data_IF_180179794872
#
_entry.id   IF_180179794872
#
_cell.length_a   1.000
_cell.length_b   1.000
_cell.length_c   1.000
_cell.angle_alpha   90.00
_cell.angle_beta   90.00
_cell.angle_gamma   90.00
#
_symmetry.space_group_name_H-M   'P 1'
#
loop_
_entity.id
_entity.type
_entity.pdbx_description
1 polymer ?
#
# COMPACT_ATOMS: atom_id res chain seq x y z
N UNK A 1 1.69 37.57 -1.85
CA UNK A 1 0.01 36.81 -1.35
C UNK A 1 0.72 35.40 -1.15
N UNK A 2 0.94 34.78 0.42
CA UNK A 2 1.46 33.66 0.45
C UNK A 2 0.67 33.09 0.85
N UNK A 3 0.16 31.90 0.12
CA UNK A 3 -0.54 30.77 -0.04
C UNK A 3 -0.20 29.91 1.33
N UNK A 4 -0.86 30.07 2.53
CA UNK A 4 -0.15 29.13 3.56
C UNK A 4 -0.59 27.88 2.84
N UNK A 5 0.38 26.97 2.58
CA UNK A 5 0.26 25.85 2.02
C UNK A 5 -0.49 24.87 3.14
N UNK A 6 -2.04 24.52 3.17
CA UNK A 6 -2.69 23.67 4.12
C UNK A 6 -1.64 21.81 3.59
N UNK A 7 -0.84 21.97 4.76
CA UNK A 7 -0.17 20.35 4.98
C UNK A 7 -1.07 19.60 5.89
N UNK A 8 -2.60 19.85 5.84
CA UNK A 8 -2.82 19.06 6.93
C UNK A 8 -3.72 17.85 6.17
N UNK A 9 -4.77 18.57 4.90
CA UNK A 9 -5.36 18.02 4.41
C UNK A 9 -5.28 17.82 2.75
N UNK A 10 -5.59 16.49 2.56
CA UNK A 10 -5.33 16.37 1.01
C UNK A 10 -6.14 17.53 0.30
N UNK A 11 -6.01 17.67 -1.49
CA UNK A 11 -6.57 17.82 -2.07
C UNK A 11 -8.03 17.49 -1.96
N UNK A 12 -8.37 16.15 -1.75
CA UNK A 12 -9.69 15.64 -1.05
C UNK A 12 -10.25 15.97 0.26
N UNK A 13 -10.90 16.70 0.31
CA UNK A 13 -11.31 16.93 2.28
C UNK A 13 -11.45 15.71 2.54
N UNK A 14 -12.05 14.44 1.78
CA UNK A 14 -12.96 13.31 2.40
C UNK A 14 -12.34 12.26 2.48
N UNK A 15 -11.14 12.15 1.84
CA UNK A 15 -10.17 11.51 1.47
C UNK A 15 -9.44 11.07 3.09
N UNK A 16 -9.65 12.17 4.55
CA UNK A 16 -9.05 12.03 5.36
C UNK A 16 -7.81 12.81 5.70
N UNK A 17 -7.27 13.04 6.71
CA UNK A 17 -5.65 13.88 7.10
C UNK A 17 -4.65 13.69 6.50
N UNK A 18 -3.75 13.80 5.85
CA UNK A 18 -2.34 13.49 5.93
C UNK A 18 -1.88 12.23 7.17
N UNK A 19 -2.08 12.84 8.11
CA UNK A 19 -1.97 12.20 9.67
C UNK A 19 -2.45 10.79 9.36
N UNK A 20 -3.68 10.39 9.44
CA UNK A 20 -4.36 9.64 9.28
C UNK A 20 -3.93 8.46 8.16
N UNK A 21 -3.64 9.13 6.98
CA UNK A 21 -3.27 8.58 5.89
C UNK A 21 -1.89 7.51 6.71
N UNK A 22 -1.09 8.63 6.47
CA UNK A 22 0.51 8.44 7.12
C UNK A 22 0.43 7.29 7.99
N UNK A 23 -0.40 6.94 9.08
CA UNK A 23 -0.35 6.16 9.64
C UNK A 23 -1.35 4.39 9.17
N UNK A 24 -2.24 4.91 8.36
CA UNK A 24 -2.64 3.86 7.98
C UNK A 24 -1.69 3.15 7.13
N UNK A 25 -0.91 4.02 6.39
CA UNK A 25 0.34 3.39 5.58
C UNK A 25 1.53 2.76 6.27
N UNK A 26 1.97 3.44 7.47
CA UNK A 26 2.82 2.82 8.25
C UNK A 26 2.28 1.52 9.16
N UNK A 27 1.33 1.99 9.33
CA UNK A 27 0.53 0.63 10.24
C UNK A 27 0.26 -0.75 9.21
N UNK A 28 0.10 -0.18 8.02
CA UNK A 28 -0.32 -1.13 6.94
C UNK A 28 -2.05 -1.96 7.14
N UNK A 29 -2.27 -0.49 7.43
CA UNK A 29 -3.75 -1.27 7.76
C UNK A 29 -5.16 -0.32 6.70
N UNK A 30 -5.85 -0.50 6.13
CA UNK A 30 -6.78 0.20 5.69
C UNK A 30 -7.55 1.05 6.44
N UNK A 31 -7.15 2.61 5.60
CA UNK A 31 -7.94 3.73 5.69
C UNK A 31 -9.75 3.41 6.03
N UNK A 32 -10.32 4.04 7.20
CA UNK A 32 -11.87 4.35 7.41
C UNK A 32 -12.64 4.70 6.03
N UNK A 33 -12.02 5.75 5.66
CA UNK A 33 -12.51 5.66 4.41
C UNK A 33 -11.77 5.65 2.76
N UNK A 34 -12.24 5.44 1.68
CA UNK A 34 -11.84 5.71 0.50
C UNK A 34 -11.13 7.00 0.12
N UNK A 35 -10.49 7.37 -0.78
CA UNK A 35 -9.67 8.72 -1.27
C UNK A 35 -11.09 9.06 -2.17
N UNK A 36 -12.34 8.49 -2.27
CA UNK A 36 -13.44 9.22 -3.26
C UNK A 36 -14.46 9.60 -2.05
N UNK A 37 -14.01 9.45 -0.71
CA UNK A 37 -14.87 9.67 0.57
C UNK A 37 -16.12 8.85 1.15
N UNK A 38 -16.11 7.43 0.41
CA UNK A 38 -16.84 6.35 0.77
C UNK A 38 -16.17 5.74 1.85
N UNK A 39 -17.37 4.82 2.71
CA UNK A 39 -16.74 3.66 3.60
C UNK A 39 -15.60 2.87 2.44
N UNK A 40 -14.52 2.37 3.27
CA UNK A 40 -13.52 1.65 2.88
C UNK A 40 -14.15 0.07 2.78
N UNK A 41 -14.48 -0.39 1.97
CA UNK A 41 -14.79 -1.59 2.34
C UNK A 41 -14.08 -2.83 2.38
N UNK A 42 -12.62 -2.87 2.25
CA UNK A 42 -11.58 -3.10 2.55
C UNK A 42 -11.14 -3.62 4.17
N UNK A 43 -12.28 -2.56 5.39
CA UNK A 43 -11.79 -2.54 6.28
C UNK A 43 -12.61 -3.77 7.61
N UNK A 44 -12.97 -4.43 6.45
CA UNK A 44 -14.35 -5.33 7.17
C UNK A 44 -13.26 -7.14 7.51
N UNK A 45 -11.91 -6.65 7.47
CA UNK A 45 -11.10 -7.32 7.46
C UNK A 45 -10.57 -6.79 9.34
N UNK A 46 -10.95 -7.93 10.30
CA UNK A 46 -10.22 -7.17 11.38
C UNK A 46 -8.61 -7.58 11.93
N UNK A 47 -8.13 -7.23 10.93
CA UNK A 47 -6.37 -8.08 11.26
C UNK A 47 -5.62 -7.82 9.92
N UNK A 48 -4.49 -7.57 10.23
CA UNK A 48 -3.63 -7.31 9.33
C UNK A 48 -3.35 -8.57 8.90
N UNK A 49 -3.32 -8.84 7.81
CA UNK A 49 -2.14 -9.71 7.06
C UNK A 49 -1.04 -9.83 7.50
N UNK A 50 -0.49 -11.28 8.05
CA UNK A 50 0.65 -11.66 8.60
C UNK A 50 1.42 -11.07 7.62
N UNK A 51 1.31 -11.61 6.67
CA UNK A 51 2.66 -11.05 5.07
C UNK A 51 2.68 -9.92 4.75
N UNK A 52 1.79 -9.34 5.07
CA UNK A 52 2.18 -7.48 4.53
C UNK A 52 3.98 -7.07 5.00
N UNK A 53 3.98 -6.87 4.06
CA UNK A 53 5.88 -5.81 4.19
C UNK A 53 5.62 -4.73 3.75
N UNK A 54 6.02 -3.76 4.50
CA UNK A 54 6.19 -2.49 4.20
C UNK A 54 7.76 -2.54 3.31
N UNK A 55 7.48 -2.39 2.05
CA UNK A 55 9.00 -1.52 1.11
C UNK A 55 9.23 0.00 1.11
N UNK A 56 10.08 0.47 1.96
CA UNK A 56 11.09 1.29 2.57
C UNK A 56 12.51 1.22 2.06
N UNK A 57 12.34 2.67 1.92
CA UNK A 57 13.76 3.03 1.36
C UNK A 57 13.79 3.06 -0.33
N UNK A 58 13.33 3.08 -1.04
CA UNK A 58 13.39 3.07 -2.36
C UNK A 58 14.29 4.60 -2.71
N UNK A 59 13.47 5.42 -2.29
CA UNK A 59 13.97 6.98 -2.26
C UNK A 59 13.26 7.58 -1.98
N UNK A 60 13.67 8.87 -1.61
CA UNK A 60 12.83 9.97 -0.68
C UNK A 60 11.20 10.22 -1.67
N UNK A 61 11.13 10.61 -2.73
CA UNK A 61 10.10 10.70 -3.20
C UNK A 61 9.41 9.59 -3.36
N UNK A 62 9.84 7.97 -3.37
CA UNK A 62 8.83 6.56 -3.36
C UNK A 62 8.30 7.22 -2.22
N UNK A 63 8.65 7.44 -1.23
CA UNK A 63 8.68 7.49 0.67
C UNK A 63 7.45 8.40 0.30
N UNK A 64 7.50 9.52 -0.10
CA UNK A 64 6.97 10.86 0.16
C UNK A 64 5.52 10.27 -0.91
N UNK A 65 4.97 9.41 -2.03
CA UNK A 65 4.33 9.43 -2.56
C UNK A 65 3.86 8.01 -1.83
N UNK A 66 4.02 7.64 -0.72
CA UNK A 66 3.03 6.79 0.14
C UNK A 66 2.91 7.04 1.50
N UNK A 67 3.03 8.86 1.57
CA UNK A 67 2.56 9.94 2.96
C UNK A 67 3.81 8.83 4.04
N UNK A 68 4.64 8.82 3.78
CA UNK A 68 5.84 8.38 5.01
C UNK A 68 6.50 9.42 4.97
N UNK A 69 7.19 10.44 4.48
CA UNK A 69 7.61 11.75 4.38
C UNK A 69 6.70 12.68 3.84
N UNK A 70 7.27 13.48 4.20
CA UNK A 70 6.21 14.72 3.82
C UNK A 70 6.82 15.39 2.28
N UNK A 71 6.42 16.24 1.60
CA UNK A 71 6.59 17.07 0.39
C UNK A 71 7.75 17.99 0.17
N UNK A 72 7.68 18.49 1.50
CA UNK A 72 8.35 19.65 2.00
C UNK A 72 9.83 19.28 2.96
N UNK A 73 9.92 17.90 2.63
CA UNK A 73 11.19 17.50 3.10
C UNK A 73 12.61 17.92 2.58
N UNK A 74 13.59 17.88 2.61
CA UNK A 74 14.68 18.63 1.90
C UNK A 74 15.17 17.47 0.95
N UNK A 75 15.38 16.13 1.41
CA UNK A 75 15.41 14.98 0.95
C UNK A 75 14.70 14.94 -0.80
N UNK A 76 13.34 14.85 -0.13
CA UNK A 76 12.30 15.14 -1.28
C UNK A 76 12.34 16.03 -2.65
N UNK A 77 12.85 17.00 -2.02
CA UNK A 77 12.74 18.48 -2.79
C UNK A 77 14.52 18.11 -3.75
N UNK A 78 15.03 17.83 -3.00
CA UNK A 78 17.02 17.69 -3.76
C UNK A 78 16.37 16.23 -4.84
N UNK A 79 15.76 15.50 -4.71
CA UNK A 79 15.40 14.35 -5.50
C UNK A 79 14.61 14.67 -6.32
N UNK A 80 13.24 15.71 -6.56
CA UNK A 80 12.31 16.32 -7.49
C UNK A 80 13.75 16.91 -7.98
N UNK A 81 14.14 17.97 -7.22
CA UNK A 81 15.29 18.70 -8.27
C UNK A 81 16.50 18.02 -9.32
N UNK A 82 16.83 17.50 -8.97
CA UNK A 82 17.50 15.98 -9.92
C UNK A 82 16.39 15.54 -10.93
N UNK A 83 15.60 15.10 -11.07
CA UNK A 83 14.39 14.48 -11.59
C UNK A 83 13.61 15.73 -12.71
N UNK A 84 13.85 16.38 -12.28
CA UNK A 84 13.34 17.63 -13.10
C UNK A 84 13.81 18.88 -13.30
N UNK A 85 15.50 18.46 -12.94
CA UNK A 85 16.35 19.54 -13.49
C UNK A 85 16.99 19.50 -14.74
N UNK A 86 17.75 20.14 -15.46
CA UNK A 86 17.90 20.53 -16.71
C UNK A 86 19.26 19.49 -17.48
N UNK A 87 19.48 18.68 -16.06
CA UNK A 87 20.90 17.59 -16.61
C UNK A 87 20.54 16.18 -16.65
N UNK A 88 19.58 16.34 -17.93
CA UNK A 88 19.29 15.04 -18.43
C UNK A 88 19.99 13.77 -18.23
N UNK A 89 20.91 13.98 -18.05
CA UNK A 89 22.65 12.66 -17.54
C UNK A 89 22.47 12.65 -16.02
N UNK A 90 22.04 13.22 -15.25
CA UNK A 90 21.68 13.36 -13.96
C UNK A 90 20.63 12.61 -13.49
N UNK A 91 19.61 13.13 -14.54
CA UNK A 91 18.27 12.38 -14.36
C UNK A 91 18.31 10.63 -14.37
N UNK A 92 18.96 10.67 -15.58
CA UNK A 92 18.75 9.55 -16.32
C UNK A 92 19.58 8.21 -15.36
N UNK A 93 20.60 8.80 -14.95
CA UNK A 93 21.78 8.43 -13.70
C UNK A 93 20.67 8.08 -12.34
N UNK A 94 19.66 8.72 -12.32
CA UNK A 94 19.16 8.71 -10.77
C UNK A 94 18.17 7.51 -10.82
N UNK A 95 17.54 7.80 -12.24
CA UNK A 95 16.27 7.08 -12.69
C UNK A 95 17.60 5.17 -12.74
N UNK A 96 17.96 5.11 -13.43
CA UNK A 96 18.99 3.65 -13.26
C UNK A 96 18.81 3.21 -11.90
N UNK A 97 19.66 3.98 -10.92
CA UNK A 97 20.10 3.62 -9.81
C UNK A 97 18.57 3.51 -9.14
N UNK A 98 17.28 4.05 -9.17
CA UNK A 98 16.10 3.80 -8.60
C UNK A 98 16.30 2.23 -8.92
N UNK A 99 15.86 2.31 -10.12
CA UNK A 99 15.23 0.73 -11.00
C UNK A 99 15.86 0.30 -10.16
N UNK A 100 17.31 -0.30 -9.69
CA UNK A 100 18.25 -1.08 -9.67
C UNK A 100 18.12 -1.58 -8.01
N UNK A 101 17.82 -0.25 -7.62
CA UNK A 101 17.54 -0.30 -6.00
C UNK A 101 16.23 -0.95 -5.23
N UNK A 102 15.37 -0.55 -6.63
CA UNK A 102 13.85 -1.04 -6.29
C UNK A 102 13.45 -2.31 -6.90
N UNK A 103 14.44 -2.89 -7.50
CA UNK A 103 14.76 -4.37 -7.90
C UNK A 103 14.94 -5.04 -6.75
N UNK A 104 16.27 -4.87 -6.30
CA UNK A 104 16.75 -5.49 -5.30
C UNK A 104 16.01 -5.47 -3.73
N UNK A 105 15.44 -4.52 -3.50
CA UNK A 105 14.60 -4.22 -2.26
C UNK A 105 13.18 -5.56 -2.63
N UNK A 106 12.76 -5.05 -3.96
CA UNK A 106 11.66 -6.05 -4.29
C UNK A 106 12.04 -7.68 -3.79
N UNK A 107 13.18 -8.25 -4.50
CA UNK A 107 13.69 -9.66 -4.54
C UNK A 107 13.78 -9.93 -2.84
N UNK A 108 14.72 -9.28 -2.08
CA UNK A 108 14.69 -8.91 -1.13
C UNK A 108 13.46 -9.58 0.34
N UNK A 109 12.75 -8.46 -0.33
CA UNK A 109 10.94 -8.82 -0.18
C UNK A 109 10.04 -9.88 -0.63
N UNK A 110 10.52 -10.17 -1.58
CA UNK A 110 9.97 -11.37 -2.44
C UNK A 110 10.71 -12.74 -1.55
N UNK A 111 11.34 -12.86 -0.97
CA UNK A 111 12.28 -13.94 -0.35
C UNK A 111 11.63 -13.80 1.08
N UNK A 112 11.60 -12.90 2.05
CA UNK A 112 11.02 -12.67 3.30
C UNK A 112 9.73 -13.12 3.12
N UNK A 113 8.70 -12.34 2.57
CA UNK A 113 7.62 -13.07 2.23
C UNK A 113 6.84 -14.57 2.12
N UNK A 114 8.00 -15.10 1.17
CA UNK A 114 8.13 -16.80 1.10
C UNK A 114 7.98 -17.08 3.03
N UNK A 115 9.26 -16.67 3.26
CA UNK A 115 9.73 -16.72 4.37
C UNK A 115 8.79 -16.80 6.11
N UNK A 116 7.87 -15.88 5.77
CA UNK A 116 6.71 -15.55 6.71
C UNK A 116 5.51 -15.86 6.58
N UNK A 117 4.90 -16.46 4.86
CA UNK A 117 4.05 -17.16 4.35
C UNK A 117 4.49 -18.35 4.99
N UNK A 118 5.16 -19.03 5.11
CA UNK A 118 5.39 -20.50 5.20
C UNK A 118 5.59 -20.68 6.72
N UNK A 119 5.77 -19.78 7.80
CA UNK A 119 5.96 -19.58 8.99
C UNK A 119 4.06 -19.43 9.39
N UNK A 120 3.45 -18.84 9.05
CA UNK A 120 2.11 -18.38 9.46
C UNK A 120 0.99 -19.16 9.03
N UNK A 121 0.84 -19.87 7.20
CA UNK A 121 0.13 -21.10 7.28
C UNK A 121 0.57 -21.94 6.92
N UNK A 122 1.93 -22.87 7.24
CA UNK A 122 2.55 -24.03 6.70
C UNK A 122 1.93 -24.39 5.85
N UNK A 123 1.30 -25.34 5.87
CA UNK A 123 0.67 -26.60 4.23
C UNK A 123 -0.65 -25.31 3.96
N UNK A 124 -1.05 -24.40 4.67
CA UNK A 124 -1.99 -23.56 3.79
C UNK A 124 -1.50 -22.50 3.28
N UNK A 125 0.20 -22.21 3.38
CA UNK A 125 0.12 -21.28 2.26
C UNK A 125 -0.12 -21.23 0.75
N UNK A 126 0.08 -20.48 0.18
CA UNK A 126 -0.05 -20.52 -1.31
C UNK A 126 1.25 -21.08 -1.85
N UNK A 127 2.55 -20.47 -1.26
CA UNK A 127 3.98 -21.76 -2.19
C UNK A 127 3.74 -22.79 -1.54
N UNK A 128 3.05 -23.37 -0.60
CA UNK A 128 2.47 -24.83 -0.51
C UNK A 128 1.75 -25.37 -1.91
N UNK A 129 0.77 -24.76 -2.24
CA UNK A 129 -0.18 -25.72 -3.02
C UNK A 129 0.79 -25.44 -4.58
N UNK A 130 1.53 -24.12 -4.18
CA UNK A 130 2.47 -24.04 -6.06
C UNK A 130 3.65 -25.29 -5.94
N UNK A 131 3.99 -25.79 -5.05
CA UNK A 131 5.00 -26.33 -5.12
C UNK A 131 4.99 -27.66 -5.16
N UNK A 132 3.85 -28.17 -4.58
CA UNK A 132 2.81 -29.68 -5.02
C UNK A 132 1.52 -29.71 -5.50
N UNK A 133 1.88 -28.73 -6.63
CA UNK A 133 0.71 -28.49 -7.91
C UNK A 133 -0.81 -28.56 -7.58
N UNK A 134 -0.87 -28.60 -6.00
CA UNK A 134 -2.53 -28.91 -5.61
C UNK A 134 -3.20 -27.27 -6.11
N UNK A 135 -4.53 -27.56 -6.45
CA UNK A 135 -5.36 -26.48 -7.04
C UNK A 135 -5.51 -25.82 -6.22
N UNK A 136 -5.73 -24.27 -5.53
CA UNK A 136 -5.86 -23.66 -4.74
C UNK A 136 -8.05 -23.80 -4.50
N UNK A 137 -8.16 -24.09 -5.64
CA UNK A 137 -9.62 -23.92 -5.94
C UNK A 137 -10.49 -25.22 -5.48
N UNK A 138 -9.10 -26.41 -5.31
CA UNK A 138 -9.92 -27.23 -4.87
C UNK A 138 -10.19 -28.35 -3.63
N UNK A 139 -9.24 -27.22 -2.42
CA UNK A 139 -9.17 -27.30 -1.05
C UNK A 139 -10.10 -26.33 -0.28
N UNK A 140 -10.95 -25.13 -1.03
CA UNK A 140 -11.48 -24.22 -0.57
C UNK A 140 -13.10 -25.02 -0.18
N UNK A 141 -13.49 -24.81 0.64
CA UNK A 141 -15.01 -24.97 1.28
C UNK A 141 -16.13 -23.98 -0.32
N UNK A 142 -16.98 -24.92 -0.68
CA UNK A 142 -17.43 -23.92 -2.03
C UNK A 142 -18.68 -22.87 -1.28
N UNK A 143 -18.58 -22.65 -0.18
CA UNK A 143 -19.61 -21.51 0.33
C UNK A 143 -18.86 -20.85 1.29
N UNK A 144 -19.32 -19.75 0.44
CA UNK A 144 -18.80 -18.37 1.55
C UNK A 144 -19.34 -18.57 2.58
N UNK A 145 -18.86 -18.18 4.17
CA UNK A 145 -19.41 -18.11 5.80
C UNK A 145 -20.98 -17.67 5.31
N UNK A 146 -22.05 -17.95 5.45
CA UNK A 146 -23.05 -17.31 5.76
C UNK A 146 -23.28 -15.93 6.32
N UNK A 147 -22.59 -15.34 7.18
CA UNK A 147 -22.85 -13.57 7.65
C UNK A 147 -22.43 -12.54 6.51
N UNK A 148 -22.14 -13.06 4.93
CA UNK A 148 -21.97 -11.62 4.48
C UNK A 148 -23.33 -11.61 3.43
N UNK A 149 -24.53 -12.05 3.68
CA UNK A 149 -25.70 -11.59 3.12
C UNK A 149 -26.63 -11.23 4.29
N UNK A 150 -26.63 -9.77 4.63
CA UNK A 150 -27.56 -9.07 5.22
C UNK A 150 -28.16 -8.40 3.68
N UNK A 151 -29.53 -8.92 3.98
CA UNK A 151 -30.41 -8.67 2.74
C UNK A 151 -30.58 -7.00 2.77
N UNK A 152 -30.47 -6.46 2.03
CA UNK A 152 -30.49 -5.18 1.70
C UNK A 152 -32.05 -5.08 1.26
N UNK A 153 -32.70 -5.03 2.45
CA UNK A 153 -34.49 -4.35 1.78
C UNK A 153 -34.72 -3.03 1.77
N UNK A 154 -34.50 -3.25 0.52
CA UNK A 154 -35.14 -1.72 -0.15
C UNK A 154 -36.51 -1.60 0.34
N UNK A 155 -36.88 -0.78 1.51
CA UNK A 155 -37.64 -0.49 1.48
C UNK A 155 -38.01 0.64 1.80
N UNK A 156 -38.59 1.44 0.17
CA UNK A 156 -39.61 2.56 -0.03
C UNK A 156 -39.06 3.60 0.93
N UNK A 157 -39.30 5.38 0.65
CA UNK A 157 -39.72 6.07 0.60
C UNK A 157 -39.75 6.97 -0.50
N UNK A 158 -41.43 7.10 -1.27
CA UNK A 158 -41.64 8.18 -2.44
C UNK A 158 -41.04 9.42 -1.74
#
# INVERSE_FOLDING_TARGET
MAIQENHEHQEVNKAGTWFQLSTAYRDLVPESSSPSGHSNYYTLVPYQFPITIQLQGLEAISDALVEQIRWDNPMVIEELNILFGLDDKKTQDFINNWCLKATQITLDSIVKTYQIEKKAFDNKSYWHYVHNNINPASVWPSSPPENLVEEENHNNHY
#
